data_IF_900932676473
#
_entry.id   IF_900932676473
#
_cell.length_a   1.000
_cell.length_b   1.000
_cell.length_c   1.000
_cell.angle_alpha   90.00
_cell.angle_beta   90.00
_cell.angle_gamma   90.00
#
_symmetry.space_group_name_H-M   'P 1'
#
loop_
_entity.id
_entity.type
_entity.pdbx_description
1 polymer ?
#
# COMPACT_ATOMS: atom_id res chain seq x y z
N UNK A 1 -25.74 -5.84 21.73
CA UNK A 1 -24.94 -6.52 22.24
C UNK A 1 -23.50 -6.21 22.21
N UNK A 2 -22.83 -6.28 23.76
CA UNK A 2 -21.31 -5.65 24.25
C UNK A 2 -20.32 -5.89 23.32
N UNK A 3 -19.99 -6.84 22.08
CA UNK A 3 -19.21 -7.00 21.13
C UNK A 3 -19.37 -6.03 19.59
N UNK A 4 -20.82 -5.33 19.92
CA UNK A 4 -20.98 -4.58 19.16
C UNK A 4 -21.05 -3.38 19.15
N UNK A 5 -21.27 -2.86 20.26
CA UNK A 5 -20.96 -1.69 20.51
C UNK A 5 -19.51 -1.14 20.49
N UNK A 6 -18.64 -2.40 21.35
CA UNK A 6 -17.11 -2.41 21.41
C UNK A 6 -16.46 -2.28 19.60
N UNK A 7 -17.36 -2.91 18.99
CA UNK A 7 -16.56 -2.67 17.35
C UNK A 7 -16.84 -1.46 16.68
N UNK A 8 -17.96 -0.76 16.69
CA UNK A 8 -18.38 0.64 16.88
C UNK A 8 -17.71 1.91 17.89
N UNK A 9 -16.56 1.75 18.50
CA UNK A 9 -15.77 2.14 18.86
C UNK A 9 -14.96 3.14 18.34
N UNK A 10 -14.93 4.58 18.10
CA UNK A 10 -13.95 4.93 16.90
C UNK A 10 -12.31 4.47 16.56
N UNK A 11 -11.60 4.10 17.89
CA UNK A 11 -10.51 3.63 17.69
C UNK A 11 -10.74 1.97 17.01
N UNK A 12 -11.55 1.35 17.28
CA UNK A 12 -11.48 0.35 17.21
C UNK A 12 -12.01 -0.03 15.33
N UNK A 13 -12.96 0.69 15.26
CA UNK A 13 -13.42 0.80 13.82
C UNK A 13 -12.50 1.22 12.80
N UNK A 14 -11.95 2.16 13.64
CA UNK A 14 -10.53 2.75 12.40
C UNK A 14 -9.25 1.87 12.38
N UNK A 15 -9.27 1.33 13.00
CA UNK A 15 -8.08 -0.38 13.23
C UNK A 15 -8.75 -1.29 11.96
N UNK A 16 -10.12 -1.49 12.56
CA UNK A 16 -10.81 -2.61 11.51
C UNK A 16 -10.56 -1.93 9.71
N UNK A 17 -11.28 -0.98 9.42
CA UNK A 17 -10.84 0.15 8.78
C UNK A 17 -9.34 -0.26 7.59
N UNK A 18 -8.59 0.33 8.48
CA UNK A 18 -7.08 0.10 7.93
C UNK A 18 -6.81 -1.07 7.70
N UNK A 19 -7.25 -2.41 8.44
CA UNK A 19 -7.27 -3.60 8.05
C UNK A 19 -7.67 -3.83 7.14
N UNK A 20 -8.60 -3.48 6.62
CA UNK A 20 -9.42 -3.56 5.22
C UNK A 20 -8.28 -2.90 4.19
N UNK A 21 -8.23 -1.73 4.35
CA UNK A 21 -7.41 -1.03 3.50
C UNK A 21 -6.06 -1.22 3.22
N UNK A 22 -5.12 -2.29 3.87
CA UNK A 22 -4.07 -3.14 4.05
C UNK A 22 -4.43 -4.32 3.24
N UNK A 23 -5.14 -5.18 3.18
CA UNK A 23 -5.66 -6.37 2.28
C UNK A 23 -6.23 -6.01 1.04
N UNK A 24 -6.65 -4.72 0.51
CA UNK A 24 -6.87 -4.49 -0.91
C UNK A 24 -6.57 -3.47 -1.48
N UNK A 25 -4.98 -3.16 -1.38
CA UNK A 25 -4.59 -2.34 -1.87
C UNK A 25 -3.88 -3.17 -3.29
N UNK A 26 -3.96 -2.52 -4.44
CA UNK A 26 -3.98 -2.57 -5.33
C UNK A 26 -2.45 -1.86 -6.07
N UNK A 27 -2.00 -2.80 -7.00
CA UNK A 27 -0.44 -1.60 -7.63
C UNK A 27 -1.74 -1.05 -8.92
N UNK A 28 -0.91 -0.66 -9.77
CA UNK A 28 -1.01 0.21 -10.87
C UNK A 28 -1.36 -0.25 -12.14
N UNK A 29 -1.36 -1.43 -12.26
CA UNK A 29 -2.64 -2.69 -13.06
C UNK A 29 -3.34 -3.04 -12.40
N UNK A 30 -3.91 -2.64 -10.91
CA UNK A 30 -5.19 -3.16 -10.71
C UNK A 30 -5.19 -4.92 -9.76
N UNK A 31 -3.71 -4.95 -9.51
CA UNK A 31 -3.51 -6.24 -8.80
C UNK A 31 -3.36 -6.37 -7.40
N UNK A 32 -3.47 -7.19 -6.68
CA UNK A 32 -3.56 -7.06 -5.22
C UNK A 32 -1.91 -7.14 -4.97
N UNK A 33 -1.53 -6.04 -3.98
CA UNK A 33 -0.16 -5.53 -3.55
C UNK A 33 0.43 -6.56 -2.80
N UNK A 34 1.45 -6.62 -2.96
CA UNK A 34 2.64 -7.86 -1.96
C UNK A 34 2.01 -7.79 -0.65
N UNK A 35 2.23 -6.85 0.00
CA UNK A 35 1.80 -6.62 1.45
C UNK A 35 0.62 -6.89 1.60
N UNK A 36 -0.88 -6.84 0.68
CA UNK A 36 -2.15 -7.47 1.01
C UNK A 36 -2.48 -8.48 0.81
N UNK A 37 -1.63 -9.06 -0.38
CA UNK A 37 -1.85 -10.87 -0.21
C UNK A 37 -0.84 -11.46 0.96
N UNK A 38 0.46 -10.69 1.19
CA UNK A 38 0.58 -11.34 2.60
C UNK A 38 -0.10 -11.25 3.94
N UNK A 39 -0.94 -9.94 3.57
CA UNK A 39 -1.37 -9.84 4.96
C UNK A 39 -3.04 -11.01 4.66
N UNK A 40 -3.55 -11.10 3.57
CA UNK A 40 -4.43 -12.35 3.90
C UNK A 40 -4.31 -13.56 3.64
N UNK A 41 -2.83 -14.19 3.08
CA UNK A 41 -2.59 -15.46 2.90
C UNK A 41 -1.61 -15.71 4.28
N UNK A 42 -0.56 -15.01 5.02
CA UNK A 42 -0.03 -15.02 6.01
C UNK A 42 1.48 -15.97 5.32
N UNK A 43 1.61 -15.73 3.44
CA UNK A 43 2.49 -16.12 3.53
C UNK A 43 3.71 -15.03 2.45
N UNK A 44 4.88 -15.98 2.48
CA UNK A 44 6.28 -15.11 1.60
C UNK A 44 6.20 -13.56 2.62
N UNK A 45 6.60 -14.05 4.13
CA UNK A 45 7.05 -12.57 4.82
C UNK A 45 8.74 -11.95 4.81
N UNK A 46 8.97 -12.66 3.69
CA UNK A 46 10.71 -12.86 3.38
C UNK A 46 11.05 -11.52 2.71
N UNK A 47 10.00 -11.86 2.21
CA UNK A 47 9.85 -10.89 0.22
C UNK A 47 9.34 -9.87 0.08
N UNK A 48 8.15 -9.82 1.35
CA UNK A 48 6.89 -8.78 0.92
C UNK A 48 7.08 -7.64 0.94
N UNK A 49 8.23 -7.03 1.48
CA UNK A 49 8.52 -5.28 1.80
C UNK A 49 9.22 -5.12 0.04
N UNK A 50 10.03 -5.76 -0.01
CA UNK A 50 10.57 -5.91 -1.35
C UNK A 50 10.30 -5.93 -2.64
N UNK A 51 9.23 -6.86 -2.64
CA UNK A 51 8.16 -7.10 -3.61
C UNK A 51 7.13 -5.56 -3.50
N UNK A 52 6.67 -4.92 -2.38
CA UNK A 52 6.07 -4.03 -2.53
C UNK A 52 6.67 -2.61 -3.08
N UNK A 53 8.06 -2.14 -3.09
CA UNK A 53 8.85 -1.23 -3.05
C UNK A 53 8.97 -1.11 -4.77
N UNK A 54 8.25 -2.30 -5.53
CA UNK A 54 8.01 -2.55 -6.74
C UNK A 54 7.49 -1.53 -7.80
N UNK A 55 5.93 -1.04 -6.59
CA UNK A 55 4.67 -0.88 -7.68
C UNK A 55 5.14 0.55 -6.30
N UNK A 56 5.06 2.21 -7.22
CA UNK A 56 4.67 3.15 -6.01
C UNK A 56 3.62 3.70 -5.72
N UNK A 57 2.44 2.79 -6.72
CA UNK A 57 1.19 3.24 -6.00
C UNK A 57 0.73 2.00 -4.14
N UNK A 58 1.55 0.88 -4.36
CA UNK A 58 1.73 0.03 -3.08
C UNK A 58 2.63 0.56 -2.20
N UNK A 59 3.75 0.85 -2.22
CA UNK A 59 4.63 1.92 -1.45
C UNK A 59 3.84 2.69 -0.99
N UNK A 60 3.56 3.70 -1.41
CA UNK A 60 2.78 4.46 -1.48
C UNK A 60 1.45 4.73 -0.31
N UNK A 61 0.57 3.65 -0.61
CA UNK A 61 -0.65 3.49 0.29
C UNK A 61 -0.34 2.59 1.38
N UNK A 62 0.87 2.27 1.18
CA UNK A 62 0.84 1.23 2.44
C UNK A 62 1.90 2.22 3.19
N UNK A 63 2.46 2.95 3.40
CA UNK A 63 3.52 4.26 3.78
C UNK A 63 2.11 4.98 4.56
N UNK A 64 1.11 5.26 3.74
CA UNK A 64 -0.09 6.36 4.12
C UNK A 64 -1.02 5.49 5.55
N UNK A 65 -1.08 4.28 5.15
CA UNK A 65 -1.76 3.50 6.54
C UNK A 65 -0.87 3.34 7.54
N UNK A 66 0.22 2.65 7.71
CA UNK A 66 1.02 2.70 8.61
C UNK A 66 1.56 4.22 9.66
N UNK A 67 1.66 5.51 8.70
CA UNK A 67 1.68 6.61 9.36
C UNK A 67 0.79 7.05 10.04
N UNK A 68 -0.81 6.74 9.66
CA UNK A 68 -2.06 7.29 10.10
C UNK A 68 -2.44 6.09 11.33
N UNK A 69 -1.52 5.12 11.22
CA UNK A 69 -1.97 4.23 12.24
C UNK A 69 -1.11 5.04 14.14
N UNK A 70 -2.13 5.18 15.02
CA UNK A 70 -1.48 5.70 16.02
C UNK A 70 -1.52 4.89 17.17
N UNK A 71 -0.51 4.68 18.26
CA UNK A 71 -0.72 3.79 19.35
C UNK A 71 -1.64 3.83 20.35
N UNK A 72 -2.40 5.09 20.04
CA UNK A 72 -3.87 4.89 20.85
C UNK A 72 -4.62 3.62 20.08
N UNK A 73 -4.86 3.42 18.86
CA UNK A 73 -5.77 2.55 18.38
C UNK A 73 -5.20 1.12 18.53
N UNK A 74 -3.82 1.02 18.91
CA UNK A 74 -3.19 -0.27 19.24
C UNK A 74 -3.43 -0.28 20.47
N UNK A 75 -3.63 0.31 21.65
CA UNK A 75 -4.38 0.38 23.25
C UNK A 75 -5.97 -0.11 22.90
N UNK A 76 -6.68 0.31 22.11
CA UNK A 76 -7.62 0.47 21.90
C UNK A 76 -8.02 -0.66 21.48
N UNK A 77 -7.79 -1.48 20.97
CA UNK A 77 -8.21 -2.99 19.83
C UNK A 77 -7.22 -3.93 20.82
N UNK A 78 -6.25 -3.62 22.04
CA UNK A 78 -5.24 -4.17 22.65
C UNK A 78 -6.60 -5.11 23.90
N UNK A 79 -6.80 -3.91 24.47
CA UNK A 79 -7.79 -3.89 25.14
C UNK A 79 -9.32 -4.39 24.67
N UNK A 80 -9.72 -4.62 24.06
CA UNK A 80 -11.01 -5.00 22.75
C UNK A 80 -10.98 -6.56 22.96
N UNK A 81 -12.40 -7.21 23.33
CA UNK A 81 -12.83 -8.28 23.34
C UNK A 81 -12.32 -9.09 22.22
N UNK A 82 -11.90 -8.24 20.86
CA UNK A 82 -11.61 -8.74 19.47
C UNK A 82 -10.63 -9.58 19.48
N UNK A 83 -9.48 -9.45 20.33
CA UNK A 83 -8.07 -9.65 20.50
C UNK A 83 -7.92 -10.48 22.01
N UNK A 84 -6.68 -11.26 21.97
CA UNK A 84 -5.75 -11.81 23.14
C UNK A 84 -5.43 -11.41 23.96
N UNK A 85 -5.34 -9.96 23.85
CA UNK A 85 -4.63 -8.71 24.59
C UNK A 85 -3.13 -8.80 24.12
N UNK A 86 -2.76 -9.97 23.24
CA UNK A 86 -1.21 -9.94 23.73
C UNK A 86 -0.70 -9.11 22.27
N UNK A 87 -0.60 -8.05 22.34
CA UNK A 87 -0.43 -6.95 21.40
C UNK A 87 0.97 -6.14 22.14
N UNK A 88 2.30 -6.88 21.37
CA UNK A 88 3.83 -6.72 21.98
C UNK A 88 4.45 -5.31 21.44
N UNK A 89 4.96 -4.81 22.23
CA UNK A 89 6.02 -3.67 21.57
C UNK A 89 6.59 -3.82 20.41
N UNK A 90 7.24 -5.24 20.64
CA UNK A 90 7.89 -5.22 18.97
C UNK A 90 7.04 -5.23 17.67
N UNK A 91 5.64 -4.86 17.99
CA UNK A 91 4.60 -4.93 16.90
C UNK A 91 5.02 -2.81 16.74
N UNK A 92 4.83 -2.12 17.21
CA UNK A 92 5.29 -0.81 17.27
C UNK A 92 6.70 -0.39 16.26
N UNK A 93 7.52 -1.26 17.09
CA UNK A 93 8.93 -1.67 16.52
C UNK A 93 9.13 -1.98 14.78
N UNK A 94 8.06 -2.81 14.93
CA UNK A 94 8.16 -3.42 13.22
C UNK A 94 7.42 -2.68 12.12
N UNK A 95 6.29 -2.04 12.64
CA UNK A 95 5.94 -0.77 12.08
C UNK A 95 6.90 0.39 11.68
N UNK A 96 7.73 0.98 12.52
CA UNK A 96 8.84 1.76 12.63
C UNK A 96 9.84 1.11 11.03
N UNK A 97 9.98 -0.23 11.33
CA UNK A 97 10.90 -0.62 10.58
C UNK A 97 10.68 -0.84 9.11
N UNK A 98 8.74 -0.96 9.28
CA UNK A 98 8.15 -1.14 7.65
C UNK A 98 8.52 0.04 7.17
N UNK A 99 8.22 1.50 8.12
CA UNK A 99 8.05 2.56 7.06
C UNK A 99 9.36 3.18 6.89
N UNK A 100 10.87 2.83 7.68
CA UNK A 100 12.26 3.34 7.42
C UNK A 100 12.40 2.48 6.43
N UNK A 101 12.14 1.02 5.86
CA UNK A 101 12.21 0.06 4.98
C UNK A 101 11.56 0.85 3.38
N UNK A 102 10.25 1.50 3.84
CA UNK A 102 9.52 1.85 2.51
C UNK A 102 9.97 3.16 2.00
N UNK A 103 10.45 4.09 3.24
CA UNK A 103 10.66 5.37 2.74
C UNK A 103 12.53 5.43 2.45
N UNK A 104 12.95 4.19 2.62
CA UNK A 104 14.59 4.32 2.09
C UNK A 104 14.75 4.69 0.92
N UNK A 105 15.82 4.73 0.63
CA UNK A 105 16.40 5.29 -0.85
C UNK A 105 16.29 3.78 -1.89
N UNK A 106 16.82 2.87 -1.17
CA UNK A 106 16.61 1.17 -1.97
C UNK A 106 15.07 0.83 -2.27
N UNK A 107 14.28 1.15 -1.28
CA UNK A 107 12.60 1.00 -1.89
C UNK A 107 12.11 1.67 -2.83
N UNK A 108 12.58 3.29 -2.70
CA UNK A 108 11.76 4.28 -3.58
C UNK A 108 12.93 4.16 -5.28
N UNK A 109 13.76 3.79 -5.10
CA UNK A 109 14.73 3.45 -6.95
C UNK A 109 14.13 2.00 -7.45
N UNK A 110 13.37 1.08 -6.64
CA UNK A 110 12.32 -0.47 -7.26
C UNK A 110 11.22 0.31 -7.80
N UNK A 111 10.71 1.33 -7.39
CA UNK A 111 9.75 1.50 -8.13
C UNK A 111 9.68 1.78 -9.69
N UNK A 112 8.73 0.36 -9.99
CA UNK A 112 8.99 0.19 -11.55
C UNK A 112 8.05 1.04 -11.84
N UNK A 113 8.82 2.53 -12.51
CA UNK A 113 7.96 3.27 -13.77
C UNK A 113 7.87 2.58 -14.73
N UNK A 114 6.46 2.02 -15.25
CA UNK A 114 5.63 1.84 -16.20
C UNK A 114 6.54 2.47 -17.22
N UNK A 115 7.31 1.47 -18.25
CA UNK A 115 7.81 2.27 -19.52
C UNK A 115 7.02 2.56 -20.42
N UNK A 116 5.63 3.13 -19.71
CA UNK A 116 4.92 4.09 -21.41
C UNK A 116 5.56 4.88 -21.46
N UNK A 117 7.27 4.59 -22.19
CA UNK A 117 7.59 5.98 -23.44
C UNK A 117 6.68 6.51 -24.00
N UNK A 118 6.52 8.10 -22.57
CA UNK A 118 5.75 9.29 -23.75
C UNK A 118 6.62 9.44 -24.63
N UNK A 119 6.17 8.73 -25.72
CA UNK A 119 6.61 9.30 -27.43
C UNK A 119 5.69 10.86 -26.94
N UNK A 120 6.68 11.92 -27.06
CA UNK A 120 6.37 13.04 -27.52
C UNK A 120 6.37 13.33 -29.45
N UNK A 121 5.07 12.94 -29.42
CA UNK A 121 4.74 13.10 -30.59
C UNK A 121 4.37 14.23 -30.90
N UNK A 122 5.73 14.94 -32.32
CA UNK A 122 5.47 15.99 -32.46
C UNK A 122 4.41 16.32 -33.67
N UNK A 123 3.04 16.86 -33.51
CA UNK A 123 2.12 17.02 -33.88
C UNK A 123 2.09 17.32 -35.30
N UNK A 124 3.51 18.27 -35.19
CA UNK A 124 4.15 18.38 -36.81
C UNK A 124 4.30 17.45 -37.93
N UNK A 125 4.65 15.80 -36.99
CA UNK A 125 5.01 15.00 -37.81
C UNK A 125 4.65 14.13 -38.23
N UNK A 126 3.22 14.13 -37.76
CA UNK A 126 2.06 13.59 -37.95
C UNK A 126 0.99 14.60 -39.50
N UNK A 127 1.00 16.19 -38.93
CA UNK A 127 1.01 16.28 -39.99
C UNK A 127 1.76 16.18 -41.19
N UNK A 128 2.21 16.30 -41.32
CA UNK A 128 3.49 15.72 -43.00
C UNK A 128 3.10 14.48 -43.14
N UNK A 129 3.14 13.75 -42.44
CA UNK A 129 2.52 12.34 -42.96
C UNK A 129 1.69 12.03 -42.99
N UNK A 130 0.39 12.77 -42.93
CA UNK A 130 -1.14 12.31 -43.48
C UNK A 130 -0.97 13.70 -44.93
N UNK A 131 -0.11 14.74 -45.09
CA UNK A 131 -0.21 15.13 -46.79
C UNK A 131 0.95 14.39 -47.43
N UNK A 132 1.62 13.59 -46.91
CA UNK A 132 2.13 12.47 -47.66
C UNK A 132 1.35 11.59 -48.56
N UNK A 133 0.51 11.33 -47.53
CA UNK A 133 -0.79 10.11 -47.66
C UNK A 133 -1.67 10.99 -48.39
N UNK A 134 -1.95 12.61 -48.97
CA UNK A 134 -2.95 12.42 -49.79
C UNK A 134 -2.71 12.99 -50.80
N UNK A 135 -1.15 13.24 -51.07
CA UNK A 135 -0.61 13.25 -52.52
C UNK A 135 0.40 12.62 -52.73
N UNK A 136 0.03 11.88 -52.68
CA UNK A 136 0.69 10.39 -53.21
C UNK A 136 -0.98 9.43 -53.27
#
# INVERSE_FOLDING_TARGET
LPQYDEMFQPLVFKSAVQGFQLKCQTDENGNLCPYSIYSITKTGADEVLVDTCKSKKCTENLLKVFKDTNIDQFIALKNSSFTTGNLSYEELSYVKYIISTLESENCQSQHITSNASYVKTNTFLLFILLLLLVLF
#
